data_IF_436032777414
#
_entry.id   IF_436032777414
#
_cell.length_a   1.000
_cell.length_b   1.000
_cell.length_c   1.000
_cell.angle_alpha   90.00
_cell.angle_beta   90.00
_cell.angle_gamma   90.00
#
_symmetry.space_group_name_H-M   'P 1'
#
loop_
_entity.id
_entity.type
_entity.pdbx_description
1 polymer ?
#
# COMPACT_ATOMS: atom_id res chain seq x y z
N UNK A 1 18.15 -17.64 60.64
CA UNK A 1 17.23 -17.03 59.63
C UNK A 1 17.75 -15.83 59.61
N UNK A 2 17.87 -15.34 57.97
CA UNK A 2 18.99 -14.44 57.65
C UNK A 2 17.90 -13.16 56.74
N UNK A 3 17.58 -11.98 56.70
CA UNK A 3 16.58 -11.20 56.10
C UNK A 3 17.14 -10.86 55.20
N UNK A 4 15.83 -10.29 54.05
CA UNK A 4 16.02 -9.72 52.70
C UNK A 4 15.79 -8.97 52.19
N UNK A 5 16.84 -8.29 52.86
CA UNK A 5 16.66 -6.35 52.22
C UNK A 5 17.71 -6.40 51.69
N UNK A 6 19.03 -6.64 51.27
CA UNK A 6 20.02 -6.33 50.93
C UNK A 6 20.08 -6.11 49.65
N UNK A 7 19.10 -7.46 48.76
CA UNK A 7 18.81 -7.79 47.34
C UNK A 7 18.60 -6.30 46.54
N UNK A 8 17.76 -5.85 46.76
CA UNK A 8 16.97 -5.17 45.96
C UNK A 8 17.23 -3.75 46.00
N UNK A 9 18.15 -3.32 46.85
CA UNK A 9 18.98 -2.08 46.66
C UNK A 9 20.48 -2.02 45.92
N UNK A 10 20.95 -3.57 45.71
CA UNK A 10 21.85 -3.83 45.04
C UNK A 10 21.46 -3.63 43.26
N UNK A 11 20.40 -3.81 43.30
CA UNK A 11 19.76 -4.36 41.79
C UNK A 11 19.46 -2.50 41.25
N UNK A 12 19.03 -1.83 42.24
CA UNK A 12 18.44 -0.61 41.82
C UNK A 12 19.92 0.05 41.37
N UNK A 13 21.32 -0.07 41.80
CA UNK A 13 22.56 0.67 42.20
C UNK A 13 23.28 0.25 40.98
N UNK A 14 23.15 -1.02 40.18
CA UNK A 14 23.71 -1.31 38.80
C UNK A 14 22.64 -0.79 37.86
N UNK A 15 21.48 -0.65 38.09
CA UNK A 15 20.75 -0.22 37.11
C UNK A 15 20.86 1.70 36.73
N UNK A 16 21.25 2.29 37.31
CA UNK A 16 21.80 3.42 37.54
C UNK A 16 23.13 3.92 37.06
N UNK A 17 23.83 3.12 37.26
CA UNK A 17 25.39 2.79 36.57
C UNK A 17 25.43 2.84 35.37
N UNK A 18 24.23 2.07 34.72
CA UNK A 18 24.33 1.83 33.29
C UNK A 18 23.66 2.70 32.13
N UNK A 19 22.97 3.22 33.13
CA UNK A 19 22.93 4.77 32.48
C UNK A 19 23.53 5.67 32.12
N UNK A 20 24.37 6.21 33.10
CA UNK A 20 25.11 7.06 33.21
C UNK A 20 26.49 6.61 32.25
N UNK A 21 27.13 5.20 32.33
CA UNK A 21 28.00 4.93 31.11
C UNK A 21 27.91 5.21 29.75
N UNK A 22 26.19 5.18 28.86
CA UNK A 22 26.17 5.34 27.68
C UNK A 22 26.27 6.77 27.41
N UNK A 23 26.15 7.70 28.44
CA UNK A 23 26.49 9.10 28.39
C UNK A 23 28.14 9.69 27.92
N UNK A 24 28.63 8.89 28.47
CA UNK A 24 30.29 9.61 28.21
C UNK A 24 31.09 9.15 27.50
N UNK A 25 30.71 8.29 26.42
CA UNK A 25 31.69 7.59 25.55
C UNK A 25 31.63 8.11 24.22
N UNK A 26 30.83 9.19 23.82
CA UNK A 26 30.41 9.59 22.28
C UNK A 26 30.89 10.78 21.93
N UNK A 27 32.14 11.18 22.22
CA UNK A 27 33.02 12.16 21.59
C UNK A 27 33.78 11.29 20.51
N UNK A 28 33.65 11.22 19.51
CA UNK A 28 34.68 10.87 18.02
C UNK A 28 35.36 12.26 17.66
N UNK A 29 36.51 12.36 18.46
CA UNK A 29 37.45 13.13 16.95
C UNK A 29 37.26 13.33 16.00
N UNK A 30 36.26 14.54 15.23
CA UNK A 30 36.08 15.43 14.30
C UNK A 30 36.81 16.75 14.08
N UNK A 31 37.82 16.82 14.98
CA UNK A 31 38.79 17.62 15.00
C UNK A 31 39.60 18.56 14.05
N UNK A 32 40.24 17.70 13.18
CA UNK A 32 41.30 17.81 12.12
C UNK A 32 40.66 17.79 10.62
N UNK A 33 39.86 18.62 10.03
CA UNK A 33 40.05 18.71 8.61
C UNK A 33 39.11 20.41 8.52
N UNK A 34 39.22 21.57 9.13
CA UNK A 34 39.02 23.14 9.09
C UNK A 34 40.21 23.88 9.19
N UNK A 35 41.09 23.46 8.86
CA UNK A 35 41.92 24.71 8.14
C UNK A 35 43.08 24.05 6.82
N UNK A 36 41.99 24.10 5.45
CA UNK A 36 42.60 24.05 4.51
C UNK A 36 41.65 24.50 3.38
N UNK A 37 41.72 25.74 2.80
CA UNK A 37 41.88 26.64 1.42
C UNK A 37 40.16 26.36 1.67
N UNK A 38 39.22 27.86 1.05
CA UNK A 38 37.76 28.22 0.87
C UNK A 38 37.71 28.66 -0.71
N UNK A 39 38.30 26.98 -1.72
CA UNK A 39 38.10 27.21 -2.97
C UNK A 39 37.70 25.93 -3.75
N UNK A 40 36.96 25.02 -2.68
CA UNK A 40 36.74 23.96 -3.62
C UNK A 40 34.93 23.79 -3.25
N UNK A 41 34.08 24.96 -3.43
CA UNK A 41 32.80 24.45 -3.21
C UNK A 41 32.67 23.29 -4.68
N UNK A 42 32.62 22.18 -4.43
CA UNK A 42 32.22 21.01 -5.37
C UNK A 42 30.69 21.34 -4.89
N UNK A 43 30.25 22.11 -6.63
CA UNK A 43 29.19 22.43 -5.80
C UNK A 43 28.12 20.62 -6.76
N UNK A 44 27.74 20.27 -5.54
CA UNK A 44 26.72 19.03 -5.94
C UNK A 44 25.77 19.53 -7.00
N UNK A 45 25.45 19.38 -8.13
CA UNK A 45 24.72 20.12 -9.00
C UNK A 45 23.21 19.73 -8.70
N UNK A 46 22.21 20.65 -8.16
CA UNK A 46 20.95 20.52 -7.33
C UNK A 46 19.98 20.03 -8.45
N UNK A 47 19.94 18.32 -8.38
CA UNK A 47 19.05 17.93 -9.12
C UNK A 47 17.60 18.00 -9.04
N UNK A 48 17.14 19.25 -9.73
CA UNK A 48 15.74 19.39 -9.97
C UNK A 48 14.94 18.57 -10.24
N UNK A 49 14.31 17.88 -9.52
CA UNK A 49 13.21 16.52 -10.08
C UNK A 49 12.49 17.48 -11.24
N UNK A 50 12.45 16.23 -12.47
CA UNK A 50 11.24 16.33 -13.47
C UNK A 50 10.29 16.98 -13.22
N UNK A 51 9.62 17.97 -13.92
CA UNK A 51 7.94 18.37 -13.58
C UNK A 51 7.26 17.06 -13.83
N UNK A 52 6.26 16.70 -12.80
CA UNK A 52 5.43 15.88 -13.32
C UNK A 52 4.64 15.65 -14.23
N UNK A 53 4.55 14.48 -14.85
CA UNK A 53 3.81 14.06 -16.38
C UNK A 53 2.32 15.00 -15.45
N UNK A 54 1.52 15.37 -17.00
CA UNK A 54 0.17 16.05 -17.25
C UNK A 54 -0.40 15.00 -16.62
N UNK A 55 -1.96 15.71 -16.01
CA UNK A 55 -3.06 14.69 -15.32
C UNK A 55 -3.72 14.40 -16.75
N UNK A 56 -4.03 13.06 -17.18
CA UNK A 56 -4.40 12.07 -18.30
C UNK A 56 -5.92 11.35 -17.90
N UNK A 57 -6.64 11.18 -18.54
CA UNK A 57 -7.44 9.95 -18.35
C UNK A 57 -7.24 8.56 -18.39
N UNK A 58 -7.21 8.10 -17.85
CA UNK A 58 -6.26 6.70 -16.85
C UNK A 58 -6.96 5.70 -18.13
N UNK A 59 -6.12 4.55 -18.92
CA UNK A 59 -6.02 3.71 -19.99
C UNK A 59 -6.51 2.82 -18.96
N UNK A 60 -6.98 1.62 -19.89
CA UNK A 60 -7.33 0.16 -19.48
C UNK A 60 -6.10 -0.17 -18.81
N UNK A 61 -4.88 0.17 -19.10
CA UNK A 61 -3.65 -0.96 -18.39
C UNK A 61 -2.98 -0.43 -17.31
N UNK A 62 -3.55 0.65 -16.39
CA UNK A 62 -3.47 1.36 -15.38
C UNK A 62 -4.44 0.92 -14.51
N UNK A 63 -5.42 0.10 -14.71
CA UNK A 63 -6.09 -0.88 -13.52
C UNK A 63 -5.39 -2.02 -13.16
N UNK A 64 -5.29 -2.62 -11.73
CA UNK A 64 -5.08 -3.57 -11.41
C UNK A 64 -6.50 -4.01 -10.68
N UNK A 65 -7.40 -4.73 -11.16
CA UNK A 65 -8.65 -5.08 -10.09
C UNK A 65 -8.72 -6.38 -9.86
N UNK A 66 -8.37 -6.30 -8.13
CA UNK A 66 -8.61 -7.68 -7.70
C UNK A 66 -10.30 -8.23 -7.72
N UNK A 67 -10.44 -9.44 -7.12
CA UNK A 67 -11.52 -10.04 -6.98
C UNK A 67 -11.55 -10.59 -5.43
N UNK A 68 -12.14 -10.07 -4.55
CA UNK A 68 -12.16 -10.76 -2.81
C UNK A 68 -13.78 -11.34 -2.98
N UNK A 69 -13.03 -12.85 -3.13
CA UNK A 69 -14.09 -13.86 -2.65
C UNK A 69 -15.09 -13.80 -0.90
N UNK A 70 -15.92 -13.38 -0.90
CA UNK A 70 -16.67 -12.88 0.63
C UNK A 70 -17.12 -14.08 1.64
N UNK A 71 -18.34 -14.93 0.41
CA UNK A 71 -18.54 -16.04 0.78
C UNK A 71 -18.63 -17.06 -0.37
N UNK A 72 -18.79 -18.18 -0.18
CA UNK A 72 -19.12 -19.37 -0.55
C UNK A 72 -20.32 -20.01 -0.69
N UNK A 73 -21.28 -20.50 -1.46
CA UNK A 73 -22.20 -21.48 -1.20
C UNK A 73 -22.29 -22.61 -2.27
N UNK A 74 -22.10 -23.80 -2.01
CA UNK A 74 -22.22 -24.85 -3.07
C UNK A 74 -23.10 -25.74 -2.83
N UNK A 75 -24.51 -26.02 -4.08
CA UNK A 75 -25.55 -26.90 -4.49
C UNK A 75 -24.50 -28.41 -4.18
N UNK A 76 -24.76 -29.33 -3.20
CA UNK A 76 -24.53 -30.40 -3.83
C UNK A 76 -25.04 -31.36 -4.89
N UNK A 77 -26.10 -30.26 -5.67
CA UNK A 77 -25.83 -30.70 -6.87
C UNK A 77 -25.60 -30.18 -8.25
N UNK A 78 -24.48 -29.30 -7.73
CA UNK A 78 -22.82 -29.08 -8.93
C UNK A 78 -22.93 -27.40 -8.68
N UNK A 79 -24.07 -26.45 -8.54
CA UNK A 79 -23.45 -24.97 -8.53
C UNK A 79 -23.07 -24.34 -7.76
N UNK A 80 -22.21 -23.51 -7.41
CA UNK A 80 -21.79 -22.57 -6.13
C UNK A 80 -22.20 -21.06 -6.71
N UNK A 81 -22.54 -20.59 -5.75
CA UNK A 81 -22.77 -19.06 -5.35
C UNK A 81 -21.49 -18.73 -4.91
N UNK A 82 -20.78 -17.41 -5.81
CA UNK A 82 -20.01 -16.73 -5.02
C UNK A 82 -20.15 -15.28 -5.06
N UNK A 83 -20.13 -14.69 -3.12
CA UNK A 83 -20.53 -13.42 -3.36
C UNK A 83 -18.93 -13.21 -3.31
N UNK A 84 -18.86 -11.81 -3.98
CA UNK A 84 -17.55 -11.26 -4.26
C UNK A 84 -17.51 -9.67 -3.70
N UNK A 85 -16.50 -8.81 -3.51
CA UNK A 85 -16.37 -7.63 -3.57
C UNK A 85 -15.21 -7.12 -4.80
N UNK A 86 -14.90 -6.34 -5.50
CA UNK A 86 -13.90 -5.32 -6.34
C UNK A 86 -12.61 -4.90 -5.50
N UNK A 87 -11.81 -4.53 -5.68
CA UNK A 87 -10.55 -3.81 -4.94
C UNK A 87 -9.99 -3.26 -6.41
N UNK A 88 -10.19 -2.31 -6.73
CA UNK A 88 -9.35 -1.58 -8.07
C UNK A 88 -8.00 -1.10 -7.59
N UNK A 89 -7.57 -0.87 -7.58
CA UNK A 89 -6.12 -0.64 -7.99
C UNK A 89 -5.80 0.44 -8.88
N UNK A 90 -5.10 2.04 -8.69
CA UNK A 90 -4.60 2.31 -10.33
C UNK A 90 -2.80 2.13 -9.99
N UNK A 91 -2.37 2.11 -11.32
CA UNK A 91 -1.22 1.79 -11.17
C UNK A 91 -0.38 2.70 -11.85
N UNK A 92 -0.81 3.32 -12.54
CA UNK A 92 -0.66 4.34 -13.63
C UNK A 92 0.70 5.37 -12.60
N UNK A 93 1.05 6.08 -14.08
CA UNK A 93 2.22 7.27 -13.34
C UNK A 93 1.71 8.42 -13.60
N UNK A 94 0.37 8.67 -13.99
CA UNK A 94 -0.23 10.25 -14.33
C UNK A 94 -1.02 10.68 -12.97
N UNK A 95 -1.48 11.83 -12.83
CA UNK A 95 -1.82 11.81 -11.97
C UNK A 95 -3.52 11.92 -12.35
N UNK A 96 -4.67 11.63 -11.57
CA UNK A 96 -5.74 11.34 -12.05
C UNK A 96 -6.15 12.90 -12.08
N UNK A 97 -7.04 13.15 -13.39
CA UNK A 97 -7.98 14.17 -13.84
C UNK A 97 -8.42 14.52 -13.11
N UNK A 98 -9.18 15.64 -13.22
CA UNK A 98 -10.15 16.44 -12.41
C UNK A 98 -11.87 16.27 -12.61
N UNK A 99 -11.64 16.24 -13.89
CA UNK A 99 -12.95 15.55 -14.56
C UNK A 99 -12.98 14.48 -14.09
N UNK A 100 -14.74 13.81 -13.65
CA UNK A 100 -14.93 12.49 -13.43
C UNK A 100 -14.88 11.37 -14.63
N UNK A 101 -14.03 10.17 -14.66
CA UNK A 101 -14.32 8.96 -15.52
C UNK A 101 -14.93 7.83 -14.93
N UNK A 102 -15.39 6.92 -15.86
CA UNK A 102 -15.82 5.32 -15.24
C UNK A 102 -15.18 4.66 -16.11
N UNK A 103 -14.63 3.60 -15.61
CA UNK A 103 -14.09 2.15 -15.43
C UNK A 103 -15.40 1.36 -15.49
N UNK A 104 -15.12 0.86 -16.96
CA UNK A 104 -16.36 -0.66 -17.48
C UNK A 104 -15.63 -1.52 -17.38
N UNK A 105 -15.99 -2.35 -16.76
CA UNK A 105 -15.43 -3.94 -16.52
C UNK A 105 -16.01 -5.53 -16.36
N UNK A 106 -15.46 -6.59 -16.62
CA UNK A 106 -16.58 -7.51 -16.07
C UNK A 106 -15.66 -8.78 -15.60
N UNK A 107 -16.55 -9.39 -14.61
CA UNK A 107 -15.85 -10.43 -13.56
C UNK A 107 -16.17 -11.69 -14.45
N UNK A 108 -14.86 -12.33 -14.29
CA UNK A 108 -15.04 -13.77 -15.29
C UNK A 108 -15.49 -14.63 -14.31
N UNK A 109 -15.27 -16.09 -15.04
CA UNK A 109 -14.14 -17.32 -14.12
C UNK A 109 -15.83 -17.99 -13.31
N UNK A 110 -17.19 -17.25 -13.66
CA UNK A 110 -18.12 -17.70 -13.28
C UNK A 110 -18.97 -18.58 -14.03
N UNK A 111 -20.29 -18.89 -14.09
CA UNK A 111 -21.12 -19.29 -15.70
C UNK A 111 -21.48 -18.39 -16.41
N UNK A 112 -21.15 -17.17 -15.93
CA UNK A 112 -21.20 -16.49 -17.46
C UNK A 112 -20.23 -14.71 -17.12
N UNK A 113 -20.05 -14.00 -17.73
CA UNK A 113 -18.93 -12.96 -17.38
C UNK A 113 -20.35 -11.87 -16.81
N UNK A 114 -19.96 -10.92 -15.55
CA UNK A 114 -20.76 -10.85 -15.13
C UNK A 114 -20.30 -8.95 -14.85
N UNK A 115 -20.73 -8.16 -15.89
CA UNK A 115 -20.42 -6.52 -16.51
C UNK A 115 -20.75 -5.81 -15.08
N UNK A 116 -20.00 -4.62 -14.69
CA UNK A 116 -19.77 -3.99 -14.00
C UNK A 116 -18.94 -2.52 -14.00
N UNK A 117 -19.68 -1.86 -13.25
CA UNK A 117 -18.95 -0.18 -13.57
C UNK A 117 -18.74 0.65 -12.10
N UNK A 118 -17.29 1.61 -12.22
CA UNK A 118 -17.41 2.27 -10.94
C UNK A 118 -16.91 3.70 -11.68
N UNK A 119 -17.49 4.95 -11.08
CA UNK A 119 -16.90 6.18 -11.16
C UNK A 119 -15.87 6.32 -10.45
N UNK A 120 -14.84 7.07 -10.79
CA UNK A 120 -14.19 7.76 -10.33
C UNK A 120 -13.91 9.54 -10.11
N UNK A 121 -14.33 9.97 -8.81
CA UNK A 121 -14.03 11.63 -8.63
C UNK A 121 -13.06 11.62 -8.06
N UNK A 122 -12.14 12.67 -8.26
CA UNK A 122 -11.07 13.23 -7.75
C UNK A 122 -10.23 11.71 -7.31
N UNK A 123 -9.90 11.45 -6.13
CA UNK A 123 -9.48 10.24 -5.72
C UNK A 123 -10.29 9.55 -5.07
N UNK A 124 -11.37 9.10 -4.94
CA UNK A 124 -12.30 8.73 -4.33
C UNK A 124 -13.34 7.86 -5.41
N UNK A 125 -13.35 6.91 -5.49
CA UNK A 125 -14.34 5.70 -6.22
C UNK A 125 -15.54 4.57 -5.19
N UNK A 126 -16.71 5.20 -6.21
CA UNK A 126 -17.43 3.96 -5.41
C UNK A 126 -17.98 2.90 -6.07
N UNK A 127 -17.62 1.65 -5.31
CA UNK A 127 -17.38 0.17 -5.95
C UNK A 127 -18.79 -0.33 -5.10
N UNK A 128 -18.98 -1.12 -6.07
CA UNK A 128 -19.99 -2.44 -6.21
C UNK A 128 -19.40 -3.47 -4.67
N UNK A 129 -20.18 -3.62 -4.03
CA UNK A 129 -19.54 -4.62 -2.62
C UNK A 129 -20.74 -5.51 -2.70
N UNK A 130 -20.07 -6.58 -2.08
CA UNK A 130 -21.40 -7.97 -2.22
C UNK A 130 -22.37 -8.57 -3.29
N UNK A 131 -21.04 -8.75 -4.49
CA UNK A 131 -21.88 -8.93 -5.94
C UNK A 131 -22.15 -10.94 -5.96
N UNK A 132 -23.18 -11.19 -6.26
CA UNK A 132 -23.26 -13.06 -6.14
C UNK A 132 -23.24 -13.00 -7.38
N UNK A 133 -22.56 -14.10 -7.80
CA UNK A 133 -22.51 -14.82 -9.38
C UNK A 133 -22.21 -15.89 -9.10
N UNK A 134 -22.70 -17.24 -9.83
CA UNK A 134 -22.88 -18.41 -10.06
C UNK A 134 -21.98 -18.96 -10.92
N UNK A 135 -21.28 -19.63 -10.40
CA UNK A 135 -19.86 -20.60 -11.69
C UNK A 135 -20.41 -22.38 -10.87
N UNK A 136 -19.11 -22.54 -11.53
CA UNK A 136 -18.36 -24.33 -11.28
C UNK A 136 -17.76 -24.39 -10.09
N UNK A 137 -17.65 -25.58 -9.46
CA UNK A 137 -17.09 -25.63 -7.89
C UNK A 137 -15.37 -25.14 -8.42
N UNK A 138 -14.83 -24.62 -6.96
CA UNK A 138 -13.91 -24.33 -7.65
C UNK A 138 -13.11 -23.18 -8.67
N UNK A 139 -14.31 -22.18 -8.81
CA UNK A 139 -14.39 -21.01 -9.80
C UNK A 139 -13.41 -20.04 -9.37
N UNK A 140 -12.65 -19.82 -10.03
CA UNK A 140 -11.80 -18.41 -10.14
C UNK A 140 -12.08 -17.32 -10.83
N UNK A 141 -12.67 -16.33 -9.51
CA UNK A 141 -12.92 -15.14 -10.27
C UNK A 141 -11.79 -14.20 -10.75
N UNK A 142 -12.15 -13.69 -11.58
CA UNK A 142 -11.01 -12.55 -12.22
C UNK A 142 -11.48 -11.27 -12.84
N UNK A 143 -11.01 -10.50 -13.17
CA UNK A 143 -11.60 -8.85 -13.71
C UNK A 143 -11.08 -8.94 -14.76
N UNK A 144 -11.50 -8.46 -15.81
CA UNK A 144 -11.93 -8.07 -17.46
C UNK A 144 -11.48 -6.51 -17.50
N UNK A 145 -10.77 -5.66 -17.71
CA UNK A 145 -11.06 -4.15 -17.46
C UNK A 145 -11.68 -3.48 -19.13
N UNK A 146 -12.76 -2.91 -19.53
CA UNK A 146 -12.98 -3.51 -20.60
C UNK A 146 -12.82 -2.06 -21.45
N UNK A 147 -12.81 -0.87 -21.08
CA UNK A 147 -12.58 0.60 -20.92
C UNK A 147 -12.69 1.64 -19.91
N UNK A 148 -12.15 2.56 -19.90
CA UNK A 148 -12.09 3.97 -19.18
C UNK A 148 -12.77 4.72 -19.97
N UNK A 149 -14.07 5.52 -19.47
CA UNK A 149 -14.63 6.88 -20.10
C UNK A 149 -14.54 8.11 -19.37
N UNK A 150 -14.12 9.37 -20.08
CA UNK A 150 -13.76 10.59 -19.20
C UNK A 150 -13.66 11.78 -20.18
#
# INVERSE_FOLDING_TARGET
MPTPQKWNFIRKLLAALAIVGMLASGVGIASVMIFSRPDQEQTAATRTPPAPPPPSVPTVKEFLIGVQVTATECDPAGLCRYTYTIDPKYVGLHPFPETPFTVEYEVVGGNQPQPGQFTVEGQQAQILKDVVVEGPPGAVLKVNVLRVIG
#
